data_IF_446058810593
#
_entry.id   IF_446058810593
#
_cell.length_a   1.000
_cell.length_b   1.000
_cell.length_c   1.000
_cell.angle_alpha   90.00
_cell.angle_beta   90.00
_cell.angle_gamma   90.00
#
_symmetry.space_group_name_H-M   'P 1'
#
loop_
_entity.id
_entity.type
_entity.pdbx_description
1 polymer ?
#
# COMPACT_ATOMS: atom_id res chain seq x y z
N UNK A 1 21.03 12.41 -31.08
CA UNK A 1 22.00 12.90 -29.72
C UNK A 1 23.30 13.03 -29.93
N UNK A 2 23.67 13.94 -29.66
CA UNK A 2 25.85 13.62 -29.30
C UNK A 2 25.97 13.32 -28.41
N UNK A 3 27.09 13.05 -28.55
CA UNK A 3 28.23 12.49 -27.32
C UNK A 3 28.58 13.02 -26.30
N UNK A 4 28.04 14.63 -26.54
CA UNK A 4 27.91 15.33 -25.37
C UNK A 4 26.51 15.28 -24.10
N UNK A 5 25.70 14.94 -24.76
CA UNK A 5 24.06 14.74 -24.41
C UNK A 5 24.09 13.88 -23.59
N UNK A 6 24.82 12.21 -24.20
CA UNK A 6 24.73 11.25 -23.73
C UNK A 6 25.43 11.47 -21.91
N UNK A 7 26.57 12.13 -22.44
CA UNK A 7 27.55 12.45 -20.87
C UNK A 7 26.60 13.45 -19.64
N UNK A 8 25.90 14.25 -19.96
CA UNK A 8 24.40 15.04 -19.50
C UNK A 8 23.95 14.18 -18.72
N UNK A 9 23.09 13.32 -19.09
CA UNK A 9 22.36 12.62 -18.89
C UNK A 9 22.50 11.26 -17.60
N UNK A 10 23.29 10.43 -17.58
CA UNK A 10 23.90 9.45 -17.02
C UNK A 10 24.38 10.21 -15.87
N UNK A 11 24.80 11.26 -15.02
CA UNK A 11 24.80 11.43 -13.49
C UNK A 11 23.24 12.22 -13.21
N UNK A 12 22.13 12.55 -14.27
CA UNK A 12 20.68 12.95 -13.86
C UNK A 12 20.25 11.98 -13.59
N UNK A 13 20.37 10.50 -14.48
CA UNK A 13 19.81 8.95 -14.41
C UNK A 13 20.79 8.47 -12.92
N UNK A 14 21.36 8.98 -12.66
CA UNK A 14 21.59 7.83 -11.02
C UNK A 14 21.24 8.63 -10.32
N UNK A 15 20.80 10.16 -9.98
CA UNK A 15 20.48 10.74 -9.58
C UNK A 15 18.50 10.25 -9.13
N UNK A 16 17.61 9.88 -10.15
CA UNK A 16 16.84 9.84 -10.01
C UNK A 16 16.72 8.07 -9.55
N UNK A 17 17.37 7.52 -9.53
CA UNK A 17 17.59 6.32 -8.87
C UNK A 17 17.82 6.00 -7.90
N UNK A 18 18.74 7.46 -7.18
CA UNK A 18 18.76 7.00 -5.70
C UNK A 18 17.50 7.91 -5.27
N UNK A 19 17.30 8.83 -5.38
CA UNK A 19 15.96 9.13 -5.49
C UNK A 19 14.50 8.02 -5.32
N UNK A 20 14.84 7.53 -6.15
CA UNK A 20 13.63 6.10 -6.54
C UNK A 20 13.98 5.25 -4.83
N UNK A 21 14.92 4.57 -4.89
CA UNK A 21 15.89 3.80 -3.87
C UNK A 21 15.19 4.57 -2.78
N UNK A 22 15.55 5.99 -1.99
CA UNK A 22 14.62 6.77 -0.86
C UNK A 22 13.23 6.31 -0.54
N UNK A 23 12.33 6.41 -1.78
CA UNK A 23 10.95 6.25 -1.92
C UNK A 23 11.04 4.62 -1.43
N UNK A 24 11.27 3.77 -2.41
CA UNK A 24 11.21 2.50 -1.58
C UNK A 24 11.63 2.06 -0.34
N UNK A 25 12.93 2.87 0.10
CA UNK A 25 13.42 2.13 1.60
C UNK A 25 11.55 3.11 2.30
N UNK A 26 11.52 4.18 2.14
CA UNK A 26 10.05 4.57 2.81
C UNK A 26 9.07 4.15 2.54
N UNK A 27 8.59 3.11 1.33
CA UNK A 27 7.71 2.70 1.19
C UNK A 27 7.39 0.94 2.14
N UNK A 28 8.86 0.82 1.94
CA UNK A 28 9.28 -0.79 3.02
C UNK A 28 8.83 -0.42 4.18
N UNK A 29 9.51 0.83 4.78
CA UNK A 29 9.28 1.41 6.39
C UNK A 29 7.76 1.24 6.38
N UNK A 30 6.81 1.85 5.83
CA UNK A 30 5.67 2.38 6.19
C UNK A 30 5.15 0.55 5.88
N UNK A 31 5.38 -0.56 4.86
CA UNK A 31 4.73 -1.77 4.75
C UNK A 31 4.81 -2.69 5.82
N UNK A 32 6.17 -2.66 6.16
CA UNK A 32 6.48 -3.44 7.76
C UNK A 32 5.66 -3.11 8.66
N UNK A 33 5.49 -1.71 8.92
CA UNK A 33 4.62 -0.74 10.13
C UNK A 33 3.51 -1.23 9.97
N UNK A 34 2.58 -1.46 8.81
CA UNK A 34 1.16 -1.66 8.28
C UNK A 34 1.19 -2.96 8.78
N UNK A 35 2.38 -4.15 8.26
CA UNK A 35 2.12 -5.77 8.81
C UNK A 35 2.09 -5.78 10.67
N UNK A 36 3.08 -4.92 11.07
CA UNK A 36 2.56 -4.76 12.47
C UNK A 36 1.32 -4.46 12.96
N UNK A 37 0.91 -2.94 12.39
CA UNK A 37 -0.19 -2.52 12.83
C UNK A 37 -1.57 -3.82 13.15
N UNK A 38 -1.57 -4.10 11.63
CA UNK A 38 -2.54 -5.02 11.31
C UNK A 38 -2.36 -6.30 12.00
N UNK A 39 -1.15 -6.78 13.07
CA UNK A 39 -1.02 -7.71 13.95
C UNK A 39 -1.46 -7.51 14.95
N UNK A 40 -2.02 -5.98 15.59
CA UNK A 40 -2.86 -5.64 16.60
C UNK A 40 -4.34 -5.60 16.33
N UNK A 41 -4.58 -5.82 15.13
CA UNK A 41 -6.53 -5.82 14.16
C UNK A 41 -6.49 -4.32 14.40
N UNK A 42 -5.77 -3.18 14.31
CA UNK A 42 -5.43 -2.07 13.97
C UNK A 42 -6.00 -1.75 12.48
N UNK A 43 -7.53 -1.70 11.80
CA UNK A 43 -7.54 -1.83 10.43
C UNK A 43 -6.89 -0.39 10.62
N UNK A 44 -7.08 0.69 11.06
CA UNK A 44 -7.39 2.18 10.62
C UNK A 44 -6.68 3.03 11.06
N UNK A 45 -5.34 2.46 12.01
CA UNK A 45 -3.97 3.07 11.86
C UNK A 45 -3.55 2.44 10.45
N UNK A 46 -3.74 1.08 9.78
CA UNK A 46 -2.81 0.55 9.05
C UNK A 46 -3.81 1.11 7.58
N UNK A 47 -5.05 2.03 7.57
CA UNK A 47 -5.59 2.62 6.56
C UNK A 47 -4.56 3.64 6.65
N UNK A 48 -4.16 4.63 7.58
CA UNK A 48 -3.65 5.80 7.62
C UNK A 48 -2.60 5.67 6.74
N UNK A 49 -1.39 4.71 6.88
CA UNK A 49 -0.45 3.97 6.57
C UNK A 49 -0.67 3.77 4.92
N UNK A 50 -1.62 3.05 4.71
CA UNK A 50 -2.11 3.08 3.22
C UNK A 50 -2.29 4.53 2.30
N UNK A 51 -2.48 5.55 2.84
CA UNK A 51 -2.93 7.07 2.43
C UNK A 51 -1.85 7.53 2.26
N UNK A 52 -0.30 7.04 3.15
CA UNK A 52 0.91 7.55 2.85
C UNK A 52 1.75 7.14 1.81
N UNK A 53 1.39 5.50 1.88
CA UNK A 53 1.74 4.38 0.80
C UNK A 53 1.31 4.94 -0.92
N UNK A 54 0.05 5.45 -0.87
CA UNK A 54 -0.01 5.72 -2.07
C UNK A 54 0.29 6.94 -2.87
N UNK A 55 0.61 7.96 -1.94
CA UNK A 55 1.93 8.93 -1.92
C UNK A 55 3.32 8.83 -2.20
N UNK A 56 3.43 7.62 -1.93
CA UNK A 56 5.17 7.51 -2.66
C UNK A 56 4.83 6.63 -3.54
N UNK A 57 3.50 5.64 -3.81
CA UNK A 57 3.90 5.10 -5.33
C UNK A 57 3.29 6.02 -6.12
N UNK A 58 2.91 7.45 -6.25
CA UNK A 58 2.29 8.26 -7.07
C UNK A 58 3.61 9.04 -7.36
N UNK A 59 4.44 8.97 -6.36
CA UNK A 59 5.89 9.62 -6.62
C UNK A 59 6.97 8.51 -7.39
N UNK A 60 6.87 7.67 -6.76
CA UNK A 60 7.20 6.34 -7.71
C UNK A 60 7.16 6.47 -9.48
N UNK A 61 5.79 6.18 -9.58
CA UNK A 61 5.22 6.28 -11.03
C UNK A 61 6.08 7.64 -11.59
N UNK A 62 5.87 8.73 -11.07
CA UNK A 62 6.89 9.71 -11.95
C UNK A 62 7.94 10.14 -11.92
N UNK A 63 8.60 9.67 -10.95
CA UNK A 63 10.07 9.02 -11.28
C UNK A 63 10.46 8.40 -12.35
N UNK A 64 9.48 6.96 -12.11
CA UNK A 64 9.53 5.97 -13.70
C UNK A 64 9.75 6.69 -14.88
N UNK A 65 8.40 7.73 -15.11
CA UNK A 65 7.98 8.14 -16.44
C UNK A 65 9.62 9.46 -16.64
N UNK A 66 10.44 9.74 -15.55
CA UNK A 66 11.45 10.76 -15.91
C UNK A 66 12.69 9.70 -16.06
N UNK A 67 12.95 8.72 -15.56
CA UNK A 67 14.05 7.51 -15.96
C UNK A 67 13.56 7.13 -17.92
N UNK A 68 12.73 6.85 -17.77
CA UNK A 68 12.56 5.90 -19.08
C UNK A 68 12.87 7.38 -20.17
N UNK A 69 12.72 8.93 -19.73
CA UNK A 69 12.97 9.60 -21.30
C UNK A 69 14.39 10.03 -20.80
N UNK A 70 15.17 9.18 -20.14
CA UNK A 70 16.47 9.77 -19.59
C UNK A 70 17.99 8.40 -20.36
N UNK A 71 16.98 6.50 -19.94
CA UNK A 71 17.67 5.78 -20.21
C UNK A 71 18.58 5.46 -21.74
N UNK A 72 17.29 6.33 -22.59
CA UNK A 72 17.70 5.99 -24.17
C UNK A 72 19.28 6.19 -24.44
N UNK A 73 20.39 5.74 -24.57
CA UNK A 73 21.42 6.08 -25.04
C UNK A 73 22.51 6.03 -23.68
N UNK A 74 22.23 5.91 -22.49
CA UNK A 74 22.92 6.26 -21.72
C UNK A 74 23.80 4.73 -21.23
N UNK A 75 25.22 5.06 -21.85
CA UNK A 75 26.37 3.74 -21.60
C UNK A 75 26.08 3.09 -20.28
N UNK A 76 25.86 1.64 -20.27
CA UNK A 76 25.96 1.39 -19.18
C UNK A 76 27.60 1.39 -18.54
N UNK A 77 27.71 1.70 -17.18
CA UNK A 77 29.08 1.71 -16.80
C UNK A 77 28.89 0.92 -15.04
N UNK A 78 29.59 0.78 -14.36
CA UNK A 78 29.70 -0.33 -13.00
C UNK A 78 28.74 0.28 -12.29
N UNK A 79 29.03 1.79 -11.70
CA UNK A 79 28.28 2.47 -10.67
C UNK A 79 26.75 2.39 -10.97
N UNK A 80 25.79 2.02 -12.24
CA UNK A 80 24.80 1.91 -12.88
C UNK A 80 24.62 0.58 -12.12
N UNK A 81 25.37 -0.21 -12.59
CA UNK A 81 24.97 -1.71 -12.58
C UNK A 81 24.51 -2.11 -10.97
N UNK A 82 25.44 -1.62 -10.31
CA UNK A 82 25.56 -1.49 -8.67
C UNK A 82 24.21 -0.92 -8.26
N UNK A 83 23.91 -0.07 -9.01
CA UNK A 83 22.88 0.81 -8.18
C UNK A 83 21.39 0.54 -8.97
N UNK A 84 21.53 -0.31 -9.49
CA UNK A 84 20.53 -1.02 -10.45
C UNK A 84 20.28 -2.18 -9.25
N UNK A 85 21.47 -2.76 -9.30
CA UNK A 85 20.67 -4.23 -8.50
C UNK A 85 20.16 -3.97 -7.31
N UNK A 86 20.75 -2.55 -6.54
CA UNK A 86 20.03 -1.99 -5.43
C UNK A 86 18.77 -1.91 -5.33
N UNK A 87 18.51 -1.27 -6.65
CA UNK A 87 17.11 -0.62 -6.87
C UNK A 87 16.19 -2.21 -7.05
N UNK A 88 16.91 -2.94 -7.40
CA UNK A 88 15.88 -4.43 -7.98
C UNK A 88 15.47 -5.11 -6.57
N UNK A 89 16.87 -5.22 -5.10
CA UNK A 89 16.78 -5.82 -4.37
C UNK A 89 15.44 -4.81 -3.51
N UNK A 90 14.95 -3.65 -3.68
CA UNK A 90 14.42 -2.91 -3.30
C UNK A 90 12.94 -3.39 -3.36
N UNK A 91 12.87 -3.24 -4.91
CA UNK A 91 11.69 -3.65 -5.58
C UNK A 91 11.45 -4.71 -5.19
N UNK A 92 11.89 -5.52 -4.93
CA UNK A 92 11.59 -7.03 -4.74
C UNK A 92 10.63 -7.57 -3.22
N UNK A 93 11.80 -6.95 -2.31
CA UNK A 93 11.60 -6.70 -0.70
C UNK A 93 10.02 -5.88 -1.14
N UNK A 94 9.98 -4.81 -1.54
CA UNK A 94 8.71 -3.89 -1.32
C UNK A 94 6.87 -4.88 -1.88
N UNK A 95 7.84 -5.53 -3.02
CA UNK A 95 6.56 -6.80 -3.31
C UNK A 95 6.13 -7.75 -2.42
N UNK A 96 6.98 -8.24 -2.12
CA UNK A 96 6.93 -9.22 -1.09
C UNK A 96 6.39 -8.95 -0.28
N UNK A 97 6.64 -7.82 0.84
CA UNK A 97 5.79 -7.06 2.06
C UNK A 97 3.74 -6.46 1.27
N UNK A 98 4.20 -5.91 0.18
CA UNK A 98 2.82 -5.92 -0.02
C UNK A 98 2.06 -6.96 -0.39
N UNK A 99 2.28 -7.99 -0.62
CA UNK A 99 1.83 -9.57 -0.89
C UNK A 99 1.33 -9.90 0.67
N UNK A 100 2.11 -9.61 1.93
CA UNK A 100 1.80 -9.88 3.24
C UNK A 100 1.01 -9.22 3.55
N UNK A 101 0.88 -7.87 3.32
CA UNK A 101 -0.15 -6.49 3.76
C UNK A 101 -1.14 -6.89 3.10
N UNK A 102 -1.39 -6.96 1.79
CA UNK A 102 -2.72 -7.63 1.23
C UNK A 102 -3.49 -8.73 2.04
N UNK A 103 -2.36 -9.93 2.01
CA UNK A 103 -2.98 -11.26 2.94
C UNK A 103 -3.61 -10.51 4.29
N UNK A 104 -3.31 -10.06 4.79
CA UNK A 104 -3.59 -9.48 6.25
C UNK A 104 -4.80 -8.44 6.47
N UNK A 105 -4.64 -7.77 5.67
CA UNK A 105 -5.88 -6.89 5.57
C UNK A 105 -7.10 -7.59 4.46
N UNK A 106 -7.45 -8.46 3.94
CA UNK A 106 -7.90 -9.39 3.69
C UNK A 106 -8.71 -10.15 4.86
N UNK A 107 -7.69 -10.60 5.73
CA UNK A 107 -8.36 -11.44 6.63
C UNK A 107 -8.93 -10.56 7.93
N UNK A 108 -8.60 -9.52 8.39
CA UNK A 108 -8.99 -8.33 9.01
C UNK A 108 -10.74 -7.74 8.22
N UNK A 109 -10.83 -7.63 7.33
CA UNK A 109 -12.26 -6.99 6.51
C UNK A 109 -12.67 -8.56 6.67
N UNK A 110 -12.45 -9.95 6.48
CA UNK A 110 -13.38 -11.31 6.94
C UNK A 110 -13.52 -10.84 8.24
N UNK A 111 -12.95 -10.56 9.31
CA UNK A 111 -13.61 -10.80 11.03
C UNK A 111 -14.61 -9.60 10.66
N UNK A 112 -14.18 -8.17 10.68
CA UNK A 112 -15.21 -7.12 10.57
C UNK A 112 -16.55 -7.27 10.22
N UNK A 113 -16.43 -8.34 8.52
CA UNK A 113 -17.64 -8.46 8.00
C UNK A 113 -18.43 -9.70 8.79
N UNK A 114 -17.71 -10.20 9.50
CA UNK A 114 -18.68 -11.25 10.80
C UNK A 114 -19.17 -10.43 11.86
N UNK A 115 -18.12 -9.24 12.53
CA UNK A 115 -18.52 -8.98 13.28
C UNK A 115 -19.82 -7.89 13.14
N UNK A 116 -19.69 -7.09 11.62
CA UNK A 116 -20.97 -6.43 11.27
C UNK A 116 -22.27 -7.11 10.92
N UNK A 117 -22.09 -8.59 10.54
CA UNK A 117 -23.24 -9.99 10.51
C UNK A 117 -24.01 -10.02 11.85
N UNK A 118 -23.01 -10.34 12.83
CA UNK A 118 -23.54 -10.71 13.92
C UNK A 118 -24.34 -9.41 14.56
N UNK A 119 -24.21 -8.16 14.44
CA UNK A 119 -24.60 -6.78 15.20
C UNK A 119 -25.56 -6.46 14.68
N UNK A 120 -25.72 -6.71 12.75
CA UNK A 120 -26.88 -6.88 12.01
C UNK A 120 -27.50 -7.63 12.43
N UNK A 121 -27.95 -8.91 12.84
CA UNK A 121 -29.07 -10.21 13.09
C UNK A 121 -29.18 -9.77 14.32
N UNK A 122 -28.76 -8.99 15.54
CA UNK A 122 -29.22 -8.74 16.42
C UNK A 122 -29.85 -7.25 16.68
N UNK A 123 -29.61 -6.16 16.19
CA UNK A 123 -30.68 -5.33 15.58
C UNK A 123 -31.67 -5.60 15.39
N UNK A 124 -32.04 -6.78 13.74
CA UNK A 124 -32.83 -7.11 13.02
C UNK A 124 -34.24 -7.86 14.26
N UNK A 125 -33.62 -8.74 15.35
CA UNK A 125 -34.12 -9.60 16.27
C UNK A 125 -34.62 -8.65 17.18
N UNK A 126 -33.92 -7.72 17.70
CA UNK A 126 -34.24 -6.42 18.52
C UNK A 126 -35.49 -5.63 17.76
N UNK A 127 -35.47 -5.79 16.52
CA UNK A 127 -37.09 -4.35 15.89
C UNK A 127 -37.46 -5.65 15.90
N UNK A 128 -38.28 -6.68 15.38
CA UNK A 128 -38.60 -7.85 15.44
C UNK A 128 -39.53 -8.13 16.69
N UNK A 129 -38.97 -7.97 18.15
CA UNK A 129 -39.21 -8.48 19.35
C UNK A 129 -39.84 -7.24 19.77
N UNK A 130 -39.32 -6.26 19.67
CA UNK A 130 -40.15 -4.81 20.11
C UNK A 130 -41.71 -4.69 19.15
N UNK A 131 -41.77 -4.66 17.90
CA UNK A 131 -43.14 -4.76 17.02
C UNK A 131 -43.73 -5.78 17.75
N UNK A 132 -43.33 -6.93 18.13
CA UNK A 132 -43.87 -8.10 18.80
C UNK A 132 -44.75 -7.48 20.19
N UNK A 133 -43.64 -7.37 20.89
CA UNK A 133 -44.35 -6.60 22.13
C UNK A 133 -45.34 -5.19 22.39
N UNK A 134 -45.30 -4.32 21.13
CA UNK A 134 -46.54 -3.33 20.96
C UNK A 134 -47.47 -4.51 20.45
N UNK A 135 -47.86 -5.51 20.01
CA UNK A 135 -48.54 -6.41 19.61
C UNK A 135 -49.46 -6.74 20.54
N UNK A 136 -48.50 -6.98 21.80
CA UNK A 136 -48.88 -7.70 23.08
C UNK A 136 -49.79 -6.78 24.03
N UNK A 137 -49.04 -5.65 23.88
CA UNK A 137 -50.17 -4.47 24.80
C UNK A 137 -51.48 -4.17 24.16
N UNK A 138 -52.05 -4.54 23.12
CA UNK A 138 -53.21 -4.23 21.86
C UNK A 138 -54.09 -5.26 21.93
N UNK A 139 -54.09 -6.29 22.73
CA UNK A 139 -55.27 -6.96 22.96
C UNK A 139 -54.98 -8.50 23.22
N UNK A 140 -55.51 -8.88 24.40
CA UNK A 140 -56.80 -10.03 24.30
C UNK A 140 -57.37 -9.20 25.80
N UNK A 141 -58.49 -8.04 25.89
CA UNK A 141 -59.36 -8.54 26.86
C UNK A 141 -60.52 -9.62 25.88
#
# INVERSE_FOLDING_TARGET
>A
MSSVDRKQNAPNLVVLIEEKILLLDALIRNQKRQIEVFGFGDGEAGAKIEDSNLKLVDKLCSIDRKIEKLEEGVPQNLELIEIMETLFQKLEESRLLHSQVEERMKNILKEYQKELNVAQVQIQLKRHLHLRQDFWKTGTC
#
